data_IF_975612746759
#
_entry.id   IF_975612746759
#
_cell.length_a   1.000
_cell.length_b   1.000
_cell.length_c   1.000
_cell.angle_alpha   90.00
_cell.angle_beta   90.00
_cell.angle_gamma   90.00
#
_symmetry.space_group_name_H-M   'P 1'
#
loop_
_entity.id
_entity.type
_entity.pdbx_description
1 polymer ?
#
# COMPACT_ATOMS: atom_id res chain seq x y z
N UNK A 1 -12.01 15.01 -9.60
CA UNK A 1 -13.25 14.80 -8.73
C UNK A 1 -13.60 13.08 -8.15
N UNK A 2 -13.66 13.24 -6.97
CA UNK A 2 -13.47 12.18 -6.31
C UNK A 2 -14.65 11.19 -6.63
N UNK A 3 -14.71 9.87 -6.90
CA UNK A 3 -15.93 8.83 -7.28
C UNK A 3 -16.85 8.91 -6.32
N UNK A 4 -18.23 9.33 -5.95
CA UNK A 4 -19.21 9.22 -5.31
C UNK A 4 -18.87 7.70 -5.45
N UNK A 5 -18.44 6.76 -4.01
CA UNK A 5 -19.03 5.07 -3.51
C UNK A 5 -20.43 5.44 -4.19
N UNK A 6 -21.03 4.57 -4.28
CA UNK A 6 -22.53 4.15 -4.32
C UNK A 6 -22.89 4.57 -2.93
N UNK A 7 -24.13 5.03 -2.63
CA UNK A 7 -24.88 5.32 -1.94
C UNK A 7 -25.39 4.42 -0.60
N UNK A 8 -25.28 4.79 0.84
CA UNK A 8 -25.36 3.89 1.69
C UNK A 8 -26.76 3.06 2.20
N UNK A 9 -27.72 3.26 0.88
CA UNK A 9 -28.57 2.30 1.49
C UNK A 9 -29.29 1.75 -0.15
N UNK A 10 -28.06 0.89 -0.60
CA UNK A 10 -28.37 0.36 -1.72
C UNK A 10 -28.04 -1.06 -1.17
N UNK A 11 -28.55 -1.93 -2.22
CA UNK A 11 -28.08 -3.57 -1.99
C UNK A 11 -26.24 -3.67 -2.40
N UNK A 12 -25.69 -2.61 -2.56
CA UNK A 12 -24.50 -2.51 -2.98
C UNK A 12 -23.50 -2.25 -2.15
N UNK A 13 -23.81 -1.38 -0.62
CA UNK A 13 -23.86 -0.75 0.31
C UNK A 13 -23.61 -1.94 1.30
N UNK A 14 -24.86 -3.15 1.61
CA UNK A 14 -24.28 -4.01 2.28
C UNK A 14 -23.85 -4.84 1.65
N UNK A 15 -23.64 -5.35 0.48
CA UNK A 15 -22.74 -6.45 0.23
C UNK A 15 -20.60 -5.75 0.79
N UNK A 16 -20.62 -4.41 0.74
CA UNK A 16 -19.73 -3.78 1.33
C UNK A 16 -18.86 -3.98 2.59
N UNK A 17 -20.45 -3.37 3.30
CA UNK A 17 -20.52 -3.82 4.58
C UNK A 17 -19.89 -5.60 5.23
N UNK A 18 -19.99 -6.25 4.71
CA UNK A 18 -20.17 -7.59 4.31
C UNK A 18 -18.39 -7.67 4.27
N UNK A 19 -18.11 -7.37 3.47
CA UNK A 19 -16.55 -7.62 2.55
C UNK A 19 -15.53 -6.82 3.45
N UNK A 20 -15.99 -5.59 4.30
CA UNK A 20 -15.09 -4.94 5.25
C UNK A 20 -14.78 -5.65 6.24
N UNK A 21 -16.12 -6.11 6.96
CA UNK A 21 -15.95 -7.11 7.95
C UNK A 21 -14.82 -8.74 7.73
N UNK A 22 -15.46 -9.08 6.46
CA UNK A 22 -14.13 -10.27 6.09
C UNK A 22 -13.01 -9.74 6.22
N UNK A 23 -12.54 -8.32 5.77
CA UNK A 23 -11.38 -8.34 5.43
C UNK A 23 -10.59 -7.70 7.24
N UNK A 24 -11.28 -7.34 7.81
CA UNK A 24 -11.04 -7.44 8.95
C UNK A 24 -10.73 -8.48 10.39
N UNK A 25 -11.54 -9.27 10.18
CA UNK A 25 -11.50 -10.69 10.57
C UNK A 25 -10.52 -11.72 9.72
N UNK A 26 -9.83 -11.46 8.38
CA UNK A 26 -8.78 -11.99 8.29
C UNK A 26 -7.52 -11.23 8.17
N UNK A 27 -7.46 -9.86 8.49
CA UNK A 27 -5.82 -9.04 9.05
C UNK A 27 -5.91 -9.43 10.55
N UNK A 28 -7.04 -9.65 11.22
CA UNK A 28 -6.63 -10.11 12.79
C UNK A 28 -6.26 -11.22 12.55
N UNK A 29 -5.98 -12.26 11.94
CA UNK A 29 -5.59 -13.73 11.80
C UNK A 29 -4.57 -14.08 11.27
N UNK A 30 -3.85 -13.03 10.24
CA UNK A 30 -2.72 -12.81 9.65
C UNK A 30 -1.49 -13.12 10.58
N UNK A 31 -0.62 -14.02 10.24
CA UNK A 31 0.39 -13.38 10.96
C UNK A 31 2.07 -13.36 9.91
N UNK A 32 2.13 -12.56 9.94
CA UNK A 32 3.44 -11.89 8.91
C UNK A 32 4.44 -13.09 9.24
N UNK A 33 5.33 -13.30 8.57
CA UNK A 33 6.14 -14.14 8.49
C UNK A 33 7.67 -13.14 8.03
N UNK A 34 8.59 -13.48 8.55
CA UNK A 34 9.58 -12.53 7.96
C UNK A 34 10.57 -12.63 6.75
N UNK A 35 10.73 -12.13 6.08
CA UNK A 35 11.04 -12.25 4.87
C UNK A 35 12.76 -11.51 4.69
N UNK A 36 13.79 -12.01 4.49
CA UNK A 36 15.15 -11.78 4.34
C UNK A 36 15.37 -11.35 2.84
N UNK A 37 14.68 -11.44 1.92
CA UNK A 37 14.96 -11.28 0.54
C UNK A 37 14.35 -9.57 0.51
N UNK A 38 14.79 -9.37 -0.93
CA UNK A 38 14.60 -7.59 -1.26
C UNK A 38 12.84 -7.71 -1.16
N UNK A 39 12.75 -6.55 -0.75
CA UNK A 39 11.35 -6.22 -0.47
C UNK A 39 10.90 -4.68 -1.43
N UNK A 40 10.21 -4.09 -1.97
CA UNK A 40 10.26 -2.80 -2.73
C UNK A 40 8.60 -2.29 -2.40
N UNK A 41 8.24 -1.10 -1.20
CA UNK A 41 7.31 -0.30 -0.96
C UNK A 41 6.98 0.69 -1.63
N UNK A 42 6.22 0.87 -3.12
CA UNK A 42 5.74 1.95 -3.33
C UNK A 42 4.21 2.48 -2.00
N UNK A 43 4.73 3.91 -1.73
CA UNK A 43 3.54 4.53 -1.19
C UNK A 43 3.29 5.54 -1.27
N UNK A 44 2.28 6.34 -1.01
CA UNK A 44 2.19 7.51 -1.30
C UNK A 44 3.12 8.81 -0.03
N UNK A 45 3.18 9.88 -0.54
CA UNK A 45 3.77 10.65 0.87
C UNK A 45 2.74 10.52 1.56
N UNK A 46 3.80 10.88 2.96
CA UNK A 46 2.73 10.39 4.61
C UNK A 46 2.18 11.75 4.78
N UNK A 47 0.99 11.45 5.46
CA UNK A 47 0.10 12.27 6.44
C UNK A 47 1.24 12.40 7.64
N UNK A 48 1.87 13.58 7.33
CA UNK A 48 2.68 13.96 8.40
C UNK A 48 1.50 15.24 9.35
N UNK A 49 0.32 15.03 9.79
CA UNK A 49 -0.33 15.81 10.14
C UNK A 49 -0.18 16.26 11.58
N UNK A 50 0.15 15.54 12.65
CA UNK A 50 0.72 16.25 14.05
C UNK A 50 1.70 15.59 14.63
N UNK A 51 2.34 16.69 15.18
CA UNK A 51 3.61 16.19 15.39
C UNK A 51 3.67 15.90 16.87
N UNK A 52 4.04 14.53 17.71
CA UNK A 52 3.85 14.31 19.10
C UNK A 52 5.46 13.88 19.79
N UNK A 53 5.27 13.97 20.94
CA UNK A 53 7.00 13.28 21.62
C UNK A 53 7.72 12.41 20.30
N UNK A 54 9.23 12.41 21.19
CA UNK A 54 10.06 11.92 20.78
C UNK A 54 10.16 11.92 19.05
N UNK A 55 9.71 12.38 18.76
CA UNK A 55 10.28 13.34 16.81
C UNK A 55 8.91 12.43 16.04
N UNK A 56 8.19 11.41 16.71
CA UNK A 56 6.96 11.09 15.92
C UNK A 56 5.80 11.87 15.43
N UNK A 57 4.81 11.11 14.44
CA UNK A 57 3.90 11.90 13.61
C UNK A 57 3.01 10.96 13.84
N UNK A 58 1.39 11.77 13.86
CA UNK A 58 0.02 11.05 13.82
C UNK A 58 -0.64 11.61 12.66
N UNK A 59 -0.76 10.89 11.78
CA UNK A 59 -1.70 10.72 10.78
C UNK A 59 -2.96 11.61 11.07
N UNK A 60 -3.99 12.17 10.36
CA UNK A 60 -5.20 12.75 10.35
C UNK A 60 -6.13 11.19 10.83
N UNK A 61 -5.79 10.29 10.28
CA UNK A 61 -6.34 8.84 10.84
C UNK A 61 -6.17 8.32 12.17
N UNK A 62 -5.30 9.23 12.89
CA UNK A 62 -4.80 8.70 14.18
C UNK A 62 -3.91 7.63 14.17
N UNK A 63 -2.92 7.77 13.16
CA UNK A 63 -1.76 5.98 13.12
C UNK A 63 -0.62 6.65 12.85
N UNK A 64 0.20 6.13 13.88
CA UNK A 64 1.73 6.67 13.77
C UNK A 64 2.20 6.18 12.83
N UNK A 65 2.86 7.60 12.12
CA UNK A 65 3.80 7.82 10.63
C UNK A 65 5.05 6.80 10.81
N UNK A 66 5.49 5.92 9.74
CA UNK A 66 6.65 5.60 10.47
C UNK A 66 7.20 5.48 8.44
N UNK A 67 8.44 6.03 8.42
CA UNK A 67 9.01 6.09 6.95
C UNK A 67 8.89 4.53 6.17
N UNK A 68 8.94 3.87 6.98
CA UNK A 68 9.04 2.54 5.93
C UNK A 68 7.59 1.93 6.20
N UNK A 69 5.88 2.51 6.64
CA UNK A 69 5.24 1.39 7.03
C UNK A 69 5.14 0.70 8.23
N UNK A 70 6.36 0.76 9.14
CA UNK A 70 6.60 -0.26 10.03
C UNK A 70 7.14 -1.45 9.34
N UNK A 71 7.13 -1.60 8.20
CA UNK A 71 7.46 -3.05 7.39
C UNK A 71 9.10 -3.78 7.74
N UNK A 72 9.86 -2.62 8.05
CA UNK A 72 11.49 -3.36 8.21
C UNK A 72 11.49 -4.19 9.27
N UNK A 73 10.94 -3.99 10.64
CA UNK A 73 10.99 -5.27 11.58
C UNK A 73 10.52 -6.80 10.57
N UNK A 74 9.86 -6.28 9.54
CA UNK A 74 9.59 -7.87 9.29
C UNK A 74 10.57 -8.53 7.84
N UNK A 75 10.62 -6.97 7.08
CA UNK A 75 11.31 -7.24 5.94
C UNK A 75 13.00 -6.54 5.89
N UNK A 76 13.65 -6.86 6.44
CA UNK A 76 14.95 -6.16 6.47
C UNK A 76 15.55 -5.08 5.81
N UNK A 77 15.58 -5.93 4.38
CA UNK A 77 16.28 -5.42 2.97
C UNK A 77 14.79 -4.58 2.32
N UNK A 78 14.10 -3.87 3.03
CA UNK A 78 12.75 -3.04 2.41
C UNK A 78 13.69 -1.60 1.57
N UNK A 79 13.34 -1.59 0.56
CA UNK A 79 13.96 0.24 -0.31
C UNK A 79 12.07 0.72 -0.68
N UNK A 80 11.92 2.14 0.26
CA UNK A 80 10.71 2.85 0.38
C UNK A 80 10.55 3.17 -1.07
N UNK A 81 9.91 3.83 -2.29
CA UNK A 81 9.88 4.61 -3.31
C UNK A 81 8.42 5.59 -2.64
N UNK A 82 8.59 6.67 -3.13
CA UNK A 82 7.37 7.56 -2.70
C UNK A 82 6.83 7.74 -4.02
N UNK A 83 5.31 7.63 -4.04
CA UNK A 83 4.65 7.74 -5.47
C UNK A 83 3.29 8.88 -5.21
N UNK A 84 3.20 9.80 -6.14
CA UNK A 84 2.44 11.02 -5.79
C UNK A 84 1.10 11.01 -5.60
N UNK A 85 0.48 11.42 -4.86
CA UNK A 85 -1.27 11.23 -4.81
C UNK A 85 -1.51 10.24 -3.63
N UNK A 86 -2.39 9.85 -3.17
CA UNK A 86 -2.99 9.08 -1.86
C UNK A 86 -2.65 7.37 -2.19
N UNK A 87 -3.47 6.63 -1.52
CA UNK A 87 -3.25 5.51 -1.49
C UNK A 87 -4.05 4.95 -2.59
N UNK A 88 -5.41 5.47 -2.95
CA UNK A 88 -6.42 5.44 -4.34
C UNK A 88 -6.01 6.08 -5.44
N UNK A 89 -5.62 7.06 -5.60
CA UNK A 89 -5.00 7.85 -6.58
C UNK A 89 -3.57 7.58 -6.80
N UNK A 90 -2.46 6.80 -6.24
CA UNK A 90 -0.77 6.58 -6.34
C UNK A 90 -0.90 5.97 -7.63
N UNK A 91 -2.26 4.60 -7.82
CA UNK A 91 -1.97 3.79 -8.78
C UNK A 91 -3.14 3.92 -10.19
N UNK A 92 -3.17 5.69 -10.05
CA UNK A 92 -3.88 6.35 -10.76
C UNK A 92 -3.18 7.21 -12.29
N UNK A 93 -3.64 7.82 -13.49
CA UNK A 93 -3.08 8.41 -13.90
C UNK A 93 -3.24 9.92 -13.30
N UNK A 94 -2.38 10.99 -13.38
CA UNK A 94 -1.18 10.58 -13.88
C UNK A 94 -0.14 10.10 -12.68
N UNK A 95 0.01 9.69 -11.54
CA UNK A 95 0.61 9.42 -10.64
C UNK A 95 1.38 7.99 -10.93
N UNK A 96 0.77 7.08 -11.44
CA UNK A 96 1.04 5.66 -11.47
C UNK A 96 2.21 5.70 -12.48
N UNK A 97 2.05 6.83 -13.48
CA UNK A 97 3.33 6.60 -14.60
C UNK A 97 4.81 6.50 -13.67
N UNK A 98 4.83 6.97 -12.16
CA UNK A 98 6.38 7.34 -11.78
C UNK A 98 6.04 6.28 -11.08
N UNK A 99 5.15 5.62 -10.30
CA UNK A 99 5.45 4.01 -10.27
C UNK A 99 5.64 3.07 -11.06
N UNK A 100 5.49 3.23 -12.19
CA UNK A 100 5.30 2.23 -13.18
C UNK A 100 6.98 2.25 -13.88
N UNK A 101 7.29 3.15 -14.37
CA UNK A 101 8.75 3.94 -14.36
C UNK A 101 9.60 3.41 -13.73
N UNK A 102 9.68 3.62 -12.18
CA UNK A 102 10.41 2.91 -11.22
C UNK A 102 10.79 1.61 -11.33
N UNK A 103 9.47 0.79 -11.07
CA UNK A 103 9.16 -0.52 -11.25
C UNK A 103 9.98 -1.17 -12.29
N UNK A 104 10.13 -0.56 -13.78
CA UNK A 104 10.37 -1.45 -14.81
C UNK A 104 11.95 -1.14 -14.35
N UNK A 105 12.60 -0.19 -13.79
CA UNK A 105 14.06 0.13 -13.09
C UNK A 105 14.58 -1.20 -12.55
N UNK A 106 13.55 -1.61 -11.74
CA UNK A 106 13.74 -2.25 -10.82
C UNK A 106 13.38 -3.72 -11.15
N UNK A 107 12.77 -4.09 -12.24
CA UNK A 107 12.53 -5.12 -12.78
C UNK A 107 13.30 -5.18 -14.34
N UNK A 108 14.62 -6.30 -14.04
CA UNK A 108 15.46 -6.53 -15.74
C UNK A 108 14.23 -6.88 -16.40
N UNK A 109 14.13 -6.85 -17.64
CA UNK A 109 13.56 -7.70 -18.88
C UNK A 109 13.96 -9.01 -18.63
N UNK A 110 12.78 -9.56 -17.74
CA UNK A 110 13.02 -10.65 -18.32
C UNK A 110 12.15 -11.33 -19.11
N UNK A 111 12.17 -11.98 -19.91
CA UNK A 111 11.21 -12.22 -21.30
C UNK A 111 10.49 -12.96 -20.36
N UNK A 112 8.97 -12.18 -20.80
CA UNK A 112 8.19 -13.13 -20.06
C UNK A 112 7.84 -14.52 -20.40
N UNK A 113 7.58 -15.33 -19.41
CA UNK A 113 7.20 -16.49 -19.78
C UNK A 113 8.61 -17.34 -20.52
N UNK A 114 10.41 -17.30 -20.43
CA UNK A 114 10.51 -18.66 -20.57
C UNK A 114 9.58 -19.92 -20.37
N UNK A 115 8.76 -20.39 -20.64
CA UNK A 115 7.97 -22.06 -20.85
C UNK A 115 8.18 -22.42 -19.34
N UNK A 116 6.92 -22.94 -19.29
CA UNK A 116 7.06 -24.19 -18.56
C UNK A 116 7.09 -25.28 -19.47
N UNK A 117 8.09 -25.63 -19.47
CA UNK A 117 8.93 -26.84 -20.80
C UNK A 117 9.53 -27.32 -19.57
N UNK A 118 9.41 -28.38 -18.88
CA UNK A 118 9.65 -30.33 -18.87
C UNK A 118 8.57 -30.48 -18.04
#
# INVERSE_FOLDING_TARGET
>A
KLADGPAADSEDAFHNAAIEEAFRRAVAKYTVHPWDGRLVLFRPPLDRHWKVTGGHWVSRAREYVFHDNDWTQFAPALEVHEVPGDHDSMVLEPNVRVLAAKLQSLLPDQPCCKEAAE
#
